data_IF_904643179779
#
_entry.id   IF_904643179779
#
_cell.length_a   1.000
_cell.length_b   1.000
_cell.length_c   1.000
_cell.angle_alpha   90.00
_cell.angle_beta   90.00
_cell.angle_gamma   90.00
#
_symmetry.space_group_name_H-M   'P 1'
#
loop_
_entity.id
_entity.type
_entity.pdbx_description
1 polymer ?
#
# COMPACT_ATOMS: atom_id res chain seq x y z
N UNK A 1 -33.76 -17.74 -9.68
CA UNK A 1 -32.81 -16.91 -8.91
C UNK A 1 -30.99 -16.74 -8.94
N UNK A 2 -30.16 -15.62 -9.19
CA UNK A 2 -29.69 -15.31 -9.60
C UNK A 2 -28.21 -16.08 -8.43
N UNK A 3 -27.32 -17.03 -8.71
CA UNK A 3 -26.47 -17.65 -7.68
C UNK A 3 -25.12 -16.73 -7.50
N UNK A 4 -25.60 -16.11 -6.31
CA UNK A 4 -24.04 -15.15 -6.26
C UNK A 4 -22.53 -15.49 -6.09
N UNK A 5 -22.07 -16.36 -6.83
CA UNK A 5 -20.78 -16.36 -6.70
C UNK A 5 -19.76 -15.94 -5.85
N UNK A 6 -19.45 -16.56 -4.65
CA UNK A 6 -18.55 -16.23 -3.57
C UNK A 6 -17.37 -15.90 -3.78
N UNK A 7 -17.02 -14.76 -3.31
CA UNK A 7 -15.40 -14.32 -3.59
C UNK A 7 -15.25 -13.85 -4.95
N UNK A 8 -16.21 -13.68 -5.90
CA UNK A 8 -16.10 -13.52 -7.32
C UNK A 8 -15.29 -11.79 -7.30
N UNK A 9 -14.10 -11.92 -8.25
CA UNK A 9 -13.61 -10.45 -7.79
C UNK A 9 -12.63 -10.49 -6.55
N UNK A 10 -12.74 -11.53 -5.96
CA UNK A 10 -11.29 -11.46 -4.91
C UNK A 10 -10.11 -12.30 -5.65
N UNK A 11 -9.09 -11.52 -5.14
CA UNK A 11 -7.47 -12.29 -6.06
C UNK A 11 -6.89 -11.60 -4.93
N UNK A 12 -6.02 -12.65 -4.65
CA UNK A 12 -4.85 -12.55 -3.85
C UNK A 12 -3.18 -12.66 -4.21
N UNK A 13 -2.72 -12.09 -4.85
CA UNK A 13 -1.47 -13.09 -5.37
C UNK A 13 -0.73 -13.88 -3.85
N UNK A 14 -0.37 -15.15 -4.80
CA UNK A 14 0.37 -16.20 -3.40
C UNK A 14 1.75 -15.02 -2.72
N UNK A 15 2.44 -14.30 -3.13
CA UNK A 15 3.35 -13.63 -2.46
C UNK A 15 2.74 -13.07 -1.43
N UNK A 16 1.75 -12.44 -1.30
CA UNK A 16 1.06 -11.30 -0.42
C UNK A 16 0.40 -12.24 0.51
N UNK A 17 -0.62 -13.74 0.25
CA UNK A 17 -0.65 -14.44 1.23
C UNK A 17 0.09 -15.35 2.03
N UNK A 18 1.35 -15.49 1.24
CA UNK A 18 2.39 -15.65 2.49
C UNK A 18 2.78 -14.87 3.40
N UNK A 19 3.18 -13.78 2.95
CA UNK A 19 3.86 -12.36 4.02
C UNK A 19 3.00 -12.23 4.58
N UNK A 20 1.55 -12.72 4.35
CA UNK A 20 0.25 -12.05 5.73
C UNK A 20 0.51 -13.43 6.71
N UNK A 21 0.93 -14.50 5.87
CA UNK A 21 1.05 -15.84 6.98
C UNK A 21 2.07 -15.44 8.17
N UNK A 22 3.27 -14.70 7.35
CA UNK A 22 4.47 -15.00 7.95
C UNK A 22 4.25 -13.88 8.79
N UNK A 23 3.47 -12.57 8.89
CA UNK A 23 2.96 -11.40 9.64
C UNK A 23 2.60 -11.99 10.88
N UNK A 24 1.47 -12.92 10.42
CA UNK A 24 0.36 -13.28 11.60
C UNK A 24 1.78 -14.25 12.27
N UNK A 25 2.18 -15.40 12.05
CA UNK A 25 3.32 -16.27 12.79
C UNK A 25 4.16 -15.24 13.84
N UNK A 26 5.03 -14.53 12.89
CA UNK A 26 5.62 -13.33 14.14
C UNK A 26 4.82 -12.59 15.27
N UNK A 27 4.03 -12.81 15.00
CA UNK A 27 3.39 -11.91 16.31
C UNK A 27 3.83 -12.79 17.72
N UNK A 28 3.89 -12.37 19.04
CA UNK A 28 3.91 -13.17 20.14
C UNK A 28 2.75 -12.99 20.97
N UNK A 29 2.27 -14.21 21.75
CA UNK A 29 1.17 -13.78 22.30
C UNK A 29 1.79 -12.93 24.01
N UNK A 30 1.04 -12.80 24.79
CA UNK A 30 1.25 -11.88 26.18
C UNK A 30 2.41 -12.44 26.45
N UNK A 31 2.15 -13.77 26.50
CA UNK A 31 3.46 -14.73 27.66
C UNK A 31 4.62 -14.89 27.04
N UNK A 32 4.79 -13.75 25.69
CA UNK A 32 6.19 -13.96 24.87
C UNK A 32 6.51 -15.15 24.16
N UNK A 33 5.83 -15.75 24.40
CA UNK A 33 6.17 -17.15 22.97
C UNK A 33 5.41 -16.74 21.83
N UNK A 34 6.18 -17.49 20.79
CA UNK A 34 5.75 -17.24 19.10
C UNK A 34 4.01 -17.56 19.84
N UNK A 35 3.17 -17.00 18.54
CA UNK A 35 1.89 -17.60 18.19
C UNK A 35 1.83 -19.04 17.72
N UNK A 36 1.15 -19.77 18.13
CA UNK A 36 1.16 -21.31 16.95
C UNK A 36 -0.70 -21.09 16.27
N UNK A 37 -0.86 -20.90 15.37
CA UNK A 37 -2.03 -21.03 14.03
C UNK A 37 -2.51 -22.19 14.18
N UNK A 38 -3.87 -22.53 13.79
CA UNK A 38 -4.49 -23.81 13.38
C UNK A 38 -4.50 -23.52 11.90
N UNK A 39 -5.00 -24.42 11.16
CA UNK A 39 -4.74 -24.10 9.70
C UNK A 39 -5.85 -23.44 9.32
N UNK A 40 -7.19 -23.20 10.05
CA UNK A 40 -8.49 -22.33 9.82
C UNK A 40 -7.77 -20.80 9.81
N UNK A 41 -7.38 -20.92 10.97
CA UNK A 41 -6.68 -19.62 11.75
C UNK A 41 -5.67 -18.76 10.38
N UNK A 42 -4.97 -19.81 9.93
CA UNK A 42 -3.97 -19.34 8.66
C UNK A 42 -4.79 -19.22 7.44
N UNK A 43 -5.80 -19.45 7.11
CA UNK A 43 -6.58 -19.34 6.50
C UNK A 43 -7.20 -17.71 6.08
N UNK A 44 -7.53 -17.48 7.43
CA UNK A 44 -8.13 -15.86 7.37
C UNK A 44 -7.19 -14.83 7.87
N UNK A 45 -5.75 -15.18 8.04
CA UNK A 45 -4.64 -14.59 7.93
C UNK A 45 -4.26 -14.48 5.94
N UNK A 46 -3.96 -15.64 5.62
CA UNK A 46 -3.98 -15.12 4.16
C UNK A 46 -4.55 -15.21 3.29
N UNK A 47 -5.48 -14.75 3.66
CA UNK A 47 -6.89 -14.11 2.62
C UNK A 47 -7.81 -13.58 3.19
N UNK A 48 -7.60 -12.21 4.16
CA UNK A 48 -8.59 -11.51 4.60
C UNK A 48 -9.39 -11.15 3.69
N UNK A 49 -10.63 -11.05 4.49
CA UNK A 49 -12.29 -10.54 3.63
C UNK A 49 -13.01 -12.35 2.61
N UNK A 50 -12.36 -13.27 2.95
CA UNK A 50 -12.55 -14.34 2.32
C UNK A 50 -13.81 -14.96 2.85
N UNK A 51 -15.18 -14.93 2.68
CA UNK A 51 -16.14 -16.00 3.21
C UNK A 51 -15.48 -17.59 2.65
N UNK A 52 -15.03 -17.94 4.09
CA UNK A 52 -14.60 -19.33 4.40
C UNK A 52 -15.81 -20.33 4.51
N UNK A 53 -17.07 -20.62 3.72
CA UNK A 53 -18.07 -20.89 4.41
C UNK A 53 -18.04 -22.90 3.43
N UNK A 54 -17.08 -23.55 4.31
CA UNK A 54 -16.29 -24.67 4.25
C UNK A 54 -17.15 -25.21 2.47
N UNK A 55 -15.93 -25.25 1.57
CA UNK A 55 -16.17 -26.02 0.80
C UNK A 55 -14.84 -26.69 0.82
N UNK A 56 -14.40 -27.70 -0.18
CA UNK A 56 -13.67 -28.87 0.21
C UNK A 56 -12.26 -27.66 -0.58
N UNK A 57 -12.36 -26.80 -1.53
CA UNK A 57 -11.35 -25.92 -2.00
C UNK A 57 -10.99 -24.57 -1.24
N UNK A 58 -11.44 -23.93 -0.49
CA UNK A 58 -10.83 -22.89 -0.13
C UNK A 58 -9.94 -23.31 1.44
N UNK A 59 -10.33 -24.77 1.74
CA UNK A 59 -9.73 -25.57 2.98
C UNK A 59 -8.17 -26.01 2.29
N UNK A 60 -8.63 -26.89 0.88
CA UNK A 60 -7.28 -26.71 0.12
C UNK A 60 -6.70 -26.14 -0.24
N UNK A 61 -6.64 -24.80 -0.70
CA UNK A 61 -5.93 -23.58 -0.99
C UNK A 61 -5.04 -23.45 -0.02
N UNK A 62 -5.41 -23.15 1.42
CA UNK A 62 -4.27 -23.13 2.54
C UNK A 62 -3.64 -23.82 2.88
N UNK A 63 -4.35 -25.51 2.54
CA UNK A 63 -3.19 -26.32 2.71
C UNK A 63 -2.06 -26.61 1.63
N UNK A 64 -2.60 -26.30 1.04
CA UNK A 64 -1.42 -25.99 -0.30
C UNK A 64 -0.66 -25.00 -0.27
N UNK A 65 -0.66 -23.87 0.17
CA UNK A 65 0.16 -23.16 0.65
C UNK A 65 0.83 -23.19 1.81
N UNK A 66 0.22 -23.74 3.30
CA UNK A 66 1.03 -24.06 4.05
C UNK A 66 1.76 -25.17 3.68
N UNK A 67 1.50 -26.13 2.98
CA UNK A 67 2.37 -27.38 2.53
C UNK A 67 3.93 -26.50 1.48
N UNK A 68 3.47 -25.80 0.84
CA UNK A 68 4.81 -25.21 0.15
C UNK A 68 5.57 -24.21 1.07
N UNK A 69 4.56 -23.16 2.00
CA UNK A 69 5.54 -22.88 2.45
C UNK A 69 6.62 -23.49 3.92
N UNK A 70 5.91 -25.09 4.05
CA UNK A 70 6.72 -25.85 5.02
C UNK A 70 7.64 -26.47 3.90
N UNK A 71 7.36 -27.03 2.92
CA UNK A 71 8.56 -27.38 1.97
C UNK A 71 9.75 -26.48 1.59
N UNK A 72 9.75 -25.02 1.80
CA UNK A 72 10.52 -24.03 1.43
C UNK A 72 11.35 -23.96 3.17
N UNK A 73 10.55 -24.65 4.17
CA UNK A 73 11.24 -24.50 5.64
C UNK A 73 11.12 -22.89 6.31
N UNK A 74 9.67 -22.53 5.46
CA UNK A 74 9.17 -20.86 6.35
C UNK A 74 8.89 -21.34 7.36
N UNK A 75 7.70 -21.96 7.30
CA UNK A 75 7.13 -22.46 9.07
C UNK A 75 7.25 -24.19 9.01
N UNK A 76 6.59 -25.02 10.34
CA UNK A 76 6.82 -26.02 11.04
C UNK A 76 5.30 -26.02 11.17
N UNK A 77 5.01 -27.29 11.86
CA UNK A 77 4.26 -27.93 12.41
C UNK A 77 4.30 -28.00 13.42
N UNK A 78 4.25 -27.56 14.90
CA UNK A 78 3.93 -27.94 16.06
C UNK A 78 2.53 -28.60 16.44
N UNK A 79 3.48 -30.10 17.23
CA UNK A 79 2.34 -30.99 17.48
C UNK A 79 1.96 -30.75 19.23
N UNK A 80 2.43 -29.83 19.10
CA UNK A 80 2.44 -29.63 20.87
C UNK A 80 3.13 -29.85 21.57
N UNK A 81 4.25 -29.58 22.59
CA UNK A 81 5.27 -30.40 23.72
C UNK A 81 3.56 -30.53 24.54
N UNK A 82 4.12 -31.94 25.51
CA UNK A 82 3.67 -32.68 26.41
C UNK A 82 3.34 -30.94 27.49
N UNK A 83 4.09 -30.07 27.75
CA UNK A 83 3.75 -29.13 28.39
C UNK A 83 2.96 -27.90 27.76
N UNK A 84 2.33 -28.09 27.56
CA UNK A 84 1.07 -26.53 26.98
C UNK A 84 1.44 -25.85 25.61
N UNK A 85 2.35 -25.89 25.28
CA UNK A 85 2.03 -25.27 24.07
C UNK A 85 1.02 -25.38 22.99
N UNK A 86 0.73 -24.09 22.07
CA UNK A 86 -0.24 -24.96 21.43
C UNK A 86 -0.55 -25.93 20.05
N UNK A 87 -1.10 -26.39 19.77
CA UNK A 87 -1.08 -26.74 18.36
C UNK A 87 -1.49 -26.25 17.23
N UNK A 88 -0.21 -26.57 16.49
CA UNK A 88 -0.31 -25.36 15.23
C UNK A 88 0.77 -25.02 14.47
N UNK A 89 0.88 -24.39 13.42
CA UNK A 89 1.53 -23.63 12.45
C UNK A 89 2.53 -23.01 13.28
N UNK A 90 3.85 -22.59 12.88
CA UNK A 90 4.79 -21.65 14.03
C UNK A 90 5.91 -21.55 12.70
N UNK A 91 5.91 -19.80 13.05
CA UNK A 91 7.19 -19.36 11.91
C UNK A 91 8.61 -20.10 12.33
N UNK A 92 9.12 -20.39 11.40
CA UNK A 92 10.73 -21.12 10.99
C UNK A 92 11.50 -19.52 10.93
N UNK A 93 13.48 -19.69 11.78
CA UNK A 93 13.70 -18.51 11.17
C UNK A 93 13.97 -18.07 10.15
N UNK A 94 14.03 -19.15 9.00
CA UNK A 94 13.83 -18.74 7.17
C UNK A 94 12.80 -18.22 6.59
N UNK A 95 11.43 -18.22 7.76
CA UNK A 95 10.82 -17.91 7.58
C UNK A 95 10.55 -16.53 7.85
N UNK A 96 10.94 -15.84 9.39
CA UNK A 96 11.27 -14.94 10.35
C UNK A 96 12.28 -13.86 9.05
N UNK A 97 13.32 -14.58 8.10
CA UNK A 97 14.37 -13.69 7.49
C UNK A 97 13.82 -13.54 6.27
N UNK A 98 12.32 -14.09 5.71
CA UNK A 98 12.33 -13.99 4.31
C UNK A 98 10.92 -12.63 4.60
N UNK A 99 10.77 -12.84 5.69
CA UNK A 99 9.52 -12.00 6.48
C UNK A 99 10.58 -10.20 6.56
N UNK A 100 11.34 -10.58 7.09
CA UNK A 100 12.29 -9.30 7.33
C UNK A 100 13.14 -8.65 5.89
N UNK A 101 13.38 -9.34 5.61
CA UNK A 101 13.58 -9.28 4.00
C UNK A 101 12.40 -8.63 2.66
N UNK A 102 11.73 -9.17 3.27
CA UNK A 102 10.24 -8.34 2.67
C UNK A 102 9.73 -7.04 2.87
N UNK A 103 9.81 -6.94 4.42
CA UNK A 103 9.59 -5.70 5.12
C UNK A 103 10.66 -4.71 4.54
N UNK A 104 11.60 -5.15 4.24
CA UNK A 104 12.94 -4.76 4.02
C UNK A 104 13.06 -4.17 2.65
N UNK A 105 12.37 -4.83 1.87
CA UNK A 105 12.01 -4.98 0.19
C UNK A 105 10.55 -3.71 0.33
N UNK A 106 9.96 -3.93 0.93
CA UNK A 106 8.93 -2.98 1.29
C UNK A 106 8.65 -2.01 1.30
N UNK A 107 10.23 -1.20 2.58
CA UNK A 107 10.29 -0.52 2.94
C UNK A 107 11.43 0.33 1.58
N UNK A 108 12.24 -0.36 0.84
CA UNK A 108 12.74 0.20 -0.10
C UNK A 108 12.06 0.46 -1.25
N UNK A 109 11.04 -0.30 -1.59
CA UNK A 109 10.00 0.05 -2.21
C UNK A 109 8.81 1.08 -1.93
N UNK A 110 8.82 1.07 -0.95
CA UNK A 110 7.97 2.63 -0.37
C UNK A 110 8.53 3.90 0.15
N UNK A 111 9.74 3.71 -0.25
CA UNK A 111 10.51 5.03 -0.23
C UNK A 111 10.35 5.94 -1.65
N UNK A 112 9.25 5.40 -2.67
CA UNK A 112 8.66 5.92 -3.56
C UNK A 112 7.08 6.71 -3.64
N UNK A 113 6.41 6.38 -2.40
CA UNK A 113 5.46 6.54 -2.67
C UNK A 113 4.62 6.60 -1.12
N UNK A 114 4.94 8.06 -0.69
CA UNK A 114 3.85 8.65 0.65
C UNK A 114 4.71 9.99 1.23
N UNK A 115 5.86 10.13 0.81
CA UNK A 115 6.61 11.46 1.77
C UNK A 115 6.84 12.38 0.55
N UNK A 116 6.30 13.64 0.73
CA UNK A 116 6.36 14.93 -0.04
C UNK A 116 8.18 14.59 -0.51
N UNK A 117 8.35 14.75 -1.64
CA UNK A 117 9.87 15.05 -1.92
C UNK A 117 10.30 16.52 -1.69
N UNK A 118 11.92 16.88 -1.48
CA UNK A 118 12.21 17.97 -0.75
C UNK A 118 11.35 19.01 -1.61
N UNK A 119 11.12 18.85 -2.90
CA UNK A 119 10.91 20.09 -3.54
C UNK A 119 9.69 19.96 -3.47
N UNK A 120 8.65 19.16 -3.32
CA UNK A 120 7.35 19.19 -2.77
C UNK A 120 7.17 20.22 -1.48
N UNK A 121 7.66 19.40 -0.35
CA UNK A 121 7.77 19.76 1.06
C UNK A 121 8.04 21.21 0.88
N UNK A 122 9.28 22.18 -0.13
CA UNK A 122 9.51 23.29 -0.33
C UNK A 122 8.62 23.99 -0.60
N UNK A 123 7.85 23.89 -1.65
CA UNK A 123 6.56 23.97 -2.31
C UNK A 123 5.10 24.31 -1.32
N UNK A 124 5.02 23.29 -0.59
CA UNK A 124 3.69 23.29 0.54
C UNK A 124 4.60 24.27 1.32
N UNK A 125 5.41 24.66 2.14
CA UNK A 125 6.17 25.13 2.94
C UNK A 125 6.23 27.07 2.49
N UNK A 126 6.25 27.00 1.04
CA UNK A 126 5.80 28.03 0.58
C UNK A 126 4.09 28.70 0.28
N UNK A 127 3.16 27.80 0.26
CA UNK A 127 2.57 28.33 0.50
C UNK A 127 1.39 28.32 1.62
N UNK A 128 -0.05 29.15 1.20
CA UNK A 128 -0.65 29.91 2.57
C UNK A 128 -1.02 28.64 3.72
N UNK A 129 -0.63 28.97 4.86
CA UNK A 129 -0.70 27.65 6.04
C UNK A 129 -2.34 27.03 5.95
N UNK A 130 -3.13 27.22 5.52
CA UNK A 130 -4.78 26.78 5.48
C UNK A 130 -4.52 25.87 4.39
N UNK A 131 -4.45 26.32 3.25
CA UNK A 131 -3.81 25.66 1.78
C UNK A 131 -2.82 24.01 1.77
N UNK A 132 -1.78 24.06 2.88
CA UNK A 132 -1.06 23.30 3.43
C UNK A 132 -1.46 22.15 3.00
N UNK A 133 -2.14 21.49 3.63
CA UNK A 133 -2.77 20.39 3.86
C UNK A 133 -3.37 19.74 2.69
N UNK A 134 -4.26 20.09 1.93
CA UNK A 134 -5.07 20.27 0.87
C UNK A 134 -3.65 20.12 -0.43
N UNK A 135 -2.43 20.98 -0.44
CA UNK A 135 -2.15 21.25 -1.48
C UNK A 135 -0.81 19.65 -1.26
N UNK A 136 -0.71 19.25 0.18
CA UNK A 136 0.02 18.08 0.56
C UNK A 136 -0.41 16.63 -0.34
N UNK A 137 -1.28 17.01 0.15
CA UNK A 137 -2.64 15.76 -0.83
C UNK A 137 -2.28 15.72 -2.15
N UNK A 138 -2.53 16.52 -2.68
CA UNK A 138 -2.40 16.76 -4.25
C UNK A 138 -1.21 16.74 -5.18
N UNK A 139 -0.22 16.84 -4.12
CA UNK A 139 1.25 16.26 -4.78
C UNK A 139 1.33 15.06 -4.36
N UNK A 140 0.90 14.47 -3.10
CA UNK A 140 1.30 13.27 -2.99
C UNK A 140 0.22 12.48 -3.84
N UNK A 141 -0.43 12.79 -4.37
CA UNK A 141 -1.59 11.87 -4.83
C UNK A 141 -1.29 11.67 -7.06
N UNK A 142 -0.15 12.64 -7.08
CA UNK A 142 0.01 13.13 -7.87
C UNK A 142 -0.62 13.13 -9.22
N UNK A 143 -1.20 14.42 -9.05
CA UNK A 143 -2.99 14.47 -9.67
C UNK A 143 -2.55 14.69 -11.10
N UNK A 144 -3.42 14.65 -11.87
CA UNK A 144 -3.71 15.09 -13.20
C UNK A 144 -4.07 16.59 -13.21
N UNK A 145 -2.92 17.51 -14.31
CA UNK A 145 -2.72 19.36 -13.92
C UNK A 145 -3.46 19.42 -15.19
N UNK A 146 -3.97 21.03 -15.50
CA UNK A 146 -3.98 21.80 -16.35
C UNK A 146 -3.02 23.18 -16.27
N UNK A 147 -2.26 23.41 -17.66
CA UNK A 147 -1.79 24.66 -17.96
C UNK A 147 -2.77 25.72 -18.53
N UNK A 148 -3.22 26.58 -17.63
CA UNK A 148 -3.96 27.89 -18.36
C UNK A 148 -3.66 29.05 -18.01
N UNK A 149 -3.87 29.39 -19.02
CA UNK A 149 -3.90 31.18 -18.78
C UNK A 149 -4.71 31.56 -17.23
N UNK A 150 -3.76 32.41 -16.47
CA UNK A 150 -4.70 33.16 -15.85
C UNK A 150 -5.07 34.46 -16.04
N UNK A 151 -6.59 34.44 -15.36
CA UNK A 151 -7.33 35.71 -15.62
C UNK A 151 -7.49 36.81 -14.37
N UNK A 152 -6.87 36.28 -13.29
CA UNK A 152 -7.07 36.76 -12.00
C UNK A 152 -6.24 38.02 -11.37
N UNK A 153 -5.10 37.63 -11.89
CA UNK A 153 -3.86 38.68 -11.58
C UNK A 153 -4.10 39.82 -12.79
N UNK A 154 -4.20 41.04 -12.51
CA UNK A 154 -3.93 41.68 -13.68
C UNK A 154 -2.24 41.65 -14.64
N UNK A 155 -2.40 43.03 -15.20
CA UNK A 155 -0.83 43.25 -15.84
C UNK A 155 0.46 43.08 -15.03
N UNK A 156 0.50 42.55 -13.60
CA UNK A 156 1.51 42.20 -13.19
C UNK A 156 1.53 41.15 -12.41
N UNK A 157 0.85 39.70 -13.16
CA UNK A 157 0.47 38.68 -12.69
C UNK A 157 1.44 37.83 -13.61
N UNK A 158 2.23 36.56 -13.19
CA UNK A 158 2.47 35.72 -13.95
C UNK A 158 1.45 35.04 -14.83
N UNK A 159 1.81 35.05 -16.13
CA UNK A 159 0.23 34.85 -16.72
C UNK A 159 -0.27 33.34 -17.36
N UNK A 160 0.43 32.44 -16.71
CA UNK A 160 -0.26 30.97 -16.28
C UNK A 160 0.22 30.36 -15.38
N UNK A 161 -1.12 29.44 -14.89
CA UNK A 161 -1.31 28.86 -13.89
C UNK A 161 -1.32 27.67 -13.79
N UNK A 162 -0.68 26.89 -13.16
CA UNK A 162 -1.11 25.09 -13.42
C UNK A 162 -2.40 24.96 -12.02
N UNK A 163 -3.15 24.58 -12.73
CA UNK A 163 -4.69 23.67 -11.95
C UNK A 163 -4.85 22.51 -11.95
N UNK A 164 -5.43 22.00 -10.92
CA UNK A 164 -6.03 20.86 -10.34
C UNK A 164 -7.05 20.26 -11.53
N UNK A 165 -7.02 19.69 -12.50
CA UNK A 165 -7.37 19.07 -13.62
C UNK A 165 -9.32 18.93 -12.93
N UNK A 166 -8.77 17.89 -12.37
CA UNK A 166 -10.57 17.80 -11.18
C UNK A 166 -11.21 19.08 -11.02
N UNK A 167 -10.59 19.99 -10.44
CA UNK A 167 -10.48 21.20 -9.94
C UNK A 167 -10.11 22.75 -10.37
N UNK A 168 -10.59 23.26 -11.58
CA UNK A 168 -9.55 23.92 -11.96
C UNK A 168 -9.62 25.51 -11.01
N UNK A 169 -10.43 25.32 -9.87
CA UNK A 169 -10.05 26.58 -8.84
C UNK A 169 -8.94 26.46 -8.22
N UNK A 170 -8.42 25.55 -8.02
CA UNK A 170 -7.36 25.15 -6.88
C UNK A 170 -6.14 25.15 -7.69
N UNK A 171 -5.13 26.27 -8.00
CA UNK A 171 -4.29 26.02 -8.32
C UNK A 171 -2.82 26.00 -7.58
N UNK A 172 -2.21 24.91 -8.34
CA UNK A 172 -0.78 24.92 -7.90
C UNK A 172 0.48 25.61 -7.63
N UNK A 173 0.73 26.36 -8.74
CA UNK A 173 1.41 27.39 -8.87
C UNK A 173 1.14 28.23 -10.09
N UNK A 174 1.84 29.45 -10.10
CA UNK A 174 2.22 30.53 -11.23
C UNK A 174 3.16 30.78 -11.94
N UNK A 175 3.32 30.65 -13.26
CA UNK A 175 4.36 31.04 -14.29
C UNK A 175 4.78 31.93 -15.13
N UNK A 176 5.90 31.86 -15.53
CA UNK A 176 6.00 33.43 -16.80
C UNK A 176 5.56 32.57 -17.84
N UNK A 177 5.75 31.80 -18.04
CA UNK A 177 5.85 30.73 -19.58
C UNK A 177 5.02 29.32 -19.35
N UNK A 178 4.34 29.18 -20.01
CA UNK A 178 3.59 27.30 -20.62
C UNK A 178 5.30 26.45 -20.35
N UNK A 179 6.19 26.59 -20.90
CA UNK A 179 7.65 25.82 -20.75
C UNK A 179 7.75 25.87 -18.82
N UNK A 180 7.65 26.74 -18.59
CA UNK A 180 8.10 26.73 -17.09
C UNK A 180 7.43 26.50 -16.06
N UNK A 181 5.91 26.43 -16.62
CA UNK A 181 4.73 25.70 -15.41
C UNK A 181 5.05 24.08 -16.10
N UNK A 182 5.27 23.46 -17.25
CA UNK A 182 5.05 21.96 -17.63
C UNK A 182 6.37 21.64 -16.46
N UNK A 183 7.71 22.30 -16.75
CA UNK A 183 8.59 22.00 -15.90
C UNK A 183 9.05 21.69 -14.64
N UNK A 184 7.59 22.84 -14.27
CA UNK A 184 7.34 22.66 -12.61
C UNK A 184 6.34 21.82 -12.04
N UNK A 185 5.69 21.78 -12.73
CA UNK A 185 4.71 20.11 -12.90
C UNK A 185 5.34 19.25 -12.69
N UNK A 186 6.33 19.13 -13.61
CA UNK A 186 6.88 17.75 -13.78
C UNK A 186 8.32 17.54 -12.62
N UNK A 187 8.66 18.98 -12.31
CA UNK A 187 9.28 18.67 -11.11
C UNK A 187 8.68 18.50 -9.27
N UNK A 188 7.67 18.87 -9.90
CA UNK A 188 6.64 18.52 -8.72
C UNK A 188 6.14 17.08 -8.48
N UNK A 189 6.15 16.49 -9.50
CA UNK A 189 5.76 15.01 -9.71
C UNK A 189 4.44 14.49 -10.35
N UNK A 190 4.00 15.97 -10.93
CA UNK A 190 2.28 16.05 -11.23
C UNK A 190 2.58 15.58 -13.08
N UNK A 191 1.40 15.09 -13.13
CA UNK A 191 0.86 14.88 -14.68
C UNK A 191 -0.05 15.84 -15.25
N UNK A 192 0.54 16.25 -16.05
CA UNK A 192 0.02 17.70 -16.95
C UNK A 192 -0.79 16.88 -17.97
N UNK A 193 -1.80 16.75 -18.21
CA UNK A 193 -3.21 16.39 -18.98
C UNK A 193 -4.27 17.66 -19.66
N UNK A 194 -3.66 17.59 -21.04
CA UNK A 194 -4.09 18.64 -21.65
C UNK A 194 -3.18 19.95 -22.21
N UNK A 195 -3.27 20.43 -23.37
CA UNK A 195 -3.15 21.57 -23.98
C UNK A 195 -4.12 22.10 -24.05
#
# INVERSE_FOLDING_TARGET
>A
MRKTIRNSGLHTAQTVSELLVLQALSSCRADGRQVALSLSALGFAAYPGYSFKAPQGAALAVAKLARSMQDRGLIARDQGRRTGGGRGYVIRLAGARALEASQARQFAAGHEDLSLTPEQAAHVAAVNPEFRAQMAEFLKAGVDVVVARQNECGDGGRPFCIAVASDNAFWIDCCESVELAHARAQALGLRVVGL
#
